data_IF_047692506363
#
_entry.id   IF_047692506363
#
_cell.length_a   1.000
_cell.length_b   1.000
_cell.length_c   1.000
_cell.angle_alpha   90.00
_cell.angle_beta   90.00
_cell.angle_gamma   90.00
#
_symmetry.space_group_name_H-M   'P 1'
#
loop_
_entity.id
_entity.type
_entity.pdbx_description
1 polymer ?
#
# COMPACT_ATOMS: atom_id res chain seq x y z
N UNK A 1 1.57 9.48 2.68
CA UNK A 1 2.23 8.71 1.51
C UNK A 1 3.57 8.58 1.95
N UNK A 2 3.18 6.64 2.31
CA UNK A 2 4.95 6.48 2.33
C UNK A 2 5.22 5.43 0.87
N UNK A 3 6.61 5.67 0.59
CA UNK A 3 7.61 5.35 -0.57
C UNK A 3 8.31 4.00 0.66
N UNK A 4 7.88 3.25 0.80
CA UNK A 4 9.08 1.89 1.51
C UNK A 4 9.87 1.18 0.06
N UNK A 5 11.20 1.67 -0.02
CA UNK A 5 11.47 1.34 -1.49
C UNK A 5 12.36 0.18 -1.34
N UNK A 6 12.15 -0.70 -2.66
CA UNK A 6 12.36 -2.32 -2.76
C UNK A 6 13.25 -2.07 -3.85
N UNK A 7 14.61 -2.78 -3.37
CA UNK A 7 15.17 -3.30 -4.19
C UNK A 7 15.28 -5.26 -5.34
N UNK A 8 14.37 -5.03 -5.99
CA UNK A 8 13.30 -6.19 -6.00
C UNK A 8 14.33 -7.49 -6.52
N UNK A 9 15.26 -7.06 -7.30
CA UNK A 9 16.32 -8.29 -7.89
C UNK A 9 16.98 -8.73 -6.28
N UNK A 10 17.56 -8.06 -5.33
CA UNK A 10 18.23 -8.52 -4.01
C UNK A 10 17.09 -9.14 -3.67
N UNK A 11 15.65 -8.32 -3.29
CA UNK A 11 15.21 -8.76 -2.58
C UNK A 11 14.77 -10.59 -3.12
N UNK A 12 14.92 -10.52 -4.39
CA UNK A 12 14.56 -11.75 -4.99
C UNK A 12 15.43 -12.85 -4.20
N UNK A 13 16.47 -12.62 -4.23
CA UNK A 13 18.12 -13.67 -3.39
C UNK A 13 17.86 -14.01 -2.31
N UNK A 14 17.24 -12.83 -1.33
CA UNK A 14 17.08 -13.10 0.33
C UNK A 14 15.78 -13.51 0.54
N UNK A 15 14.47 -13.67 0.03
CA UNK A 15 13.34 -14.13 -0.01
C UNK A 15 13.38 -15.25 0.76
N UNK A 16 13.94 -16.34 0.46
CA UNK A 16 13.98 -17.64 0.92
C UNK A 16 15.88 -18.20 1.31
N UNK A 17 15.95 -18.71 2.76
CA UNK A 17 14.66 -19.28 3.58
C UNK A 17 14.64 -17.70 4.58
N UNK A 18 15.34 -16.36 4.86
CA UNK A 18 15.73 -15.32 5.49
C UNK A 18 14.75 -14.54 5.70
N UNK A 19 14.06 -14.19 3.94
CA UNK A 19 13.63 -13.12 3.83
C UNK A 19 14.34 -11.83 2.95
N UNK A 20 13.15 -10.50 3.38
CA UNK A 20 14.09 -9.53 2.03
C UNK A 20 14.71 -8.12 3.44
N UNK A 21 15.67 -8.75 3.86
CA UNK A 21 16.62 -7.62 4.44
C UNK A 21 17.58 -6.51 3.38
N UNK A 22 18.63 -6.85 2.87
CA UNK A 22 19.23 -5.59 1.76
C UNK A 22 17.93 -4.87 1.33
N UNK A 23 16.96 -5.80 0.34
CA UNK A 23 16.39 -5.50 -0.82
C UNK A 23 15.42 -4.29 -0.37
N UNK A 24 15.03 -4.19 1.38
CA UNK A 24 14.25 -3.37 2.09
C UNK A 24 15.12 -2.17 2.66
N UNK A 25 16.31 -2.75 3.05
CA UNK A 25 16.38 -1.87 4.69
C UNK A 25 17.55 -0.49 4.21
N UNK A 26 17.59 -0.14 2.85
CA UNK A 26 18.23 0.61 2.05
C UNK A 26 17.45 2.44 2.60
N UNK A 27 16.17 2.61 2.38
CA UNK A 27 15.27 3.86 2.27
C UNK A 27 13.62 3.34 2.57
N UNK A 28 13.22 4.47 3.22
CA UNK A 28 12.07 4.98 3.24
C UNK A 28 11.83 5.87 2.80
N UNK A 29 10.80 6.62 2.28
CA UNK A 29 10.15 8.24 2.39
C UNK A 29 8.77 8.24 3.02
N UNK A 30 8.97 9.66 3.91
CA UNK A 30 7.14 9.78 3.95
C UNK A 30 7.10 11.10 4.26
N UNK A 31 6.21 11.26 3.65
CA UNK A 31 5.68 12.71 3.52
C UNK A 31 5.18 13.51 5.36
N UNK A 32 5.35 14.61 5.28
CA UNK A 32 5.19 15.06 6.51
C UNK A 32 3.39 15.61 6.27
N UNK A 33 2.86 15.55 5.70
CA UNK A 33 1.33 15.38 5.92
C UNK A 33 0.71 14.53 5.92
N UNK A 34 -0.39 14.52 7.05
CA UNK A 34 -1.26 13.86 7.79
C UNK A 34 -2.42 14.35 7.29
N UNK A 35 -3.25 13.16 6.12
CA UNK A 35 -4.81 13.57 5.92
C UNK A 35 -5.51 13.01 6.84
N UNK A 36 -6.97 13.51 7.67
CA UNK A 36 -7.43 12.62 8.42
C UNK A 36 -8.62 12.17 7.50
N UNK A 37 -9.23 11.17 8.20
CA UNK A 37 -10.26 10.42 7.44
C UNK A 37 -11.64 10.82 7.48
N UNK A 38 -12.09 11.78 7.99
CA UNK A 38 -12.65 12.75 7.66
C UNK A 38 -12.93 13.50 6.16
N UNK A 39 -11.50 13.75 6.42
CA UNK A 39 -10.89 15.10 4.93
C UNK A 39 -11.09 13.82 3.82
N UNK A 40 -11.03 12.33 3.93
CA UNK A 40 -10.70 11.65 2.80
C UNK A 40 -12.77 10.89 2.16
N UNK A 41 -13.14 10.99 2.99
CA UNK A 41 -14.76 11.20 3.38
C UNK A 41 -15.31 11.15 1.62
N UNK A 42 -15.07 12.13 1.03
CA UNK A 42 -15.86 12.09 -0.10
C UNK A 42 -15.54 11.70 -0.75
N UNK A 43 -13.84 10.76 -0.85
CA UNK A 43 -13.37 10.23 -2.12
C UNK A 43 -13.68 8.76 -1.63
N UNK A 44 -14.64 7.79 -0.78
CA UNK A 44 -14.92 6.81 -0.64
C UNK A 44 -15.75 5.92 -1.34
N UNK A 45 -15.26 5.00 -1.76
CA UNK A 45 -15.54 3.90 -2.93
C UNK A 45 -15.43 2.63 -2.86
N UNK A 46 -16.40 1.64 -3.02
CA UNK A 46 -16.60 0.52 -2.86
C UNK A 46 -14.93 -0.05 -3.52
N UNK A 47 -14.42 -1.04 -2.70
CA UNK A 47 -13.42 -2.11 -3.01
C UNK A 47 -13.84 -3.13 -3.91
N UNK A 48 -12.72 -4.07 -4.20
CA UNK A 48 -13.04 -5.09 -5.64
C UNK A 48 -13.73 -5.97 -4.28
N UNK A 49 -14.70 -7.08 -5.32
CA UNK A 49 -15.10 -8.30 -4.76
C UNK A 49 -14.87 -8.83 -4.32
N UNK A 50 -14.61 -9.34 -3.20
CA UNK A 50 -13.57 -10.08 -2.23
C UNK A 50 -14.08 -12.18 -2.24
N UNK A 51 -13.64 -12.10 -3.02
CA UNK A 51 -13.05 -14.32 -3.38
C UNK A 51 -12.60 -14.66 -2.85
N UNK A 52 -12.62 -15.62 -1.98
CA UNK A 52 -13.57 -16.18 -1.34
C UNK A 52 -13.98 -15.07 0.09
N UNK A 53 -15.13 -15.02 0.66
CA UNK A 53 -15.89 -14.47 1.61
C UNK A 53 -14.92 -14.36 2.50
N UNK A 54 -14.49 -12.83 2.84
CA UNK A 54 -13.59 -12.85 4.41
C UNK A 54 -14.33 -13.69 5.49
N UNK A 55 -13.34 -14.20 6.34
CA UNK A 55 -13.28 -14.62 7.74
C UNK A 55 -14.67 -13.72 7.97
N UNK A 56 -15.05 -14.04 8.97
CA UNK A 56 -16.11 -13.57 9.53
C UNK A 56 -15.73 -11.96 10.55
N UNK A 57 -14.32 -12.23 10.91
CA UNK A 57 -14.01 -10.81 11.85
C UNK A 57 -13.40 -9.96 10.83
N UNK A 58 -13.72 -10.45 9.26
CA UNK A 58 -13.09 -9.43 8.84
C UNK A 58 -14.07 -8.54 7.55
N UNK A 59 -15.62 -9.37 7.94
CA UNK A 59 -16.29 -8.73 7.31
C UNK A 59 -16.66 -7.41 7.50
N UNK A 60 -16.72 -6.64 6.45
CA UNK A 60 -17.10 -5.17 6.53
C UNK A 60 -18.29 -4.58 5.57
N UNK A 61 -19.49 -4.46 5.71
CA UNK A 61 -19.81 -3.96 4.82
C UNK A 61 -19.93 -2.72 4.25
N UNK A 62 -20.62 -2.70 3.14
CA UNK A 62 -20.23 -1.01 2.30
C UNK A 62 -19.50 -0.52 2.14
N UNK A 63 -19.25 0.58 1.78
CA UNK A 63 -17.57 0.99 0.93
C UNK A 63 -16.08 1.29 1.70
N UNK A 64 -15.43 0.45 1.48
CA UNK A 64 -14.13 0.89 2.45
C UNK A 64 -13.21 1.35 1.85
N UNK A 65 -13.04 1.57 0.72
CA UNK A 65 -11.55 1.95 -0.42
C UNK A 65 -11.70 3.75 -0.51
N UNK A 66 -10.72 4.34 -1.13
CA UNK A 66 -11.11 5.22 -1.02
C UNK A 66 -10.24 6.01 -2.67
N UNK A 67 -10.88 6.83 -3.31
CA UNK A 67 -10.19 7.00 -4.83
C UNK A 67 -9.46 8.18 -4.18
N UNK A 68 -8.14 7.44 -4.05
CA UNK A 68 -6.45 8.10 -3.89
C UNK A 68 -5.86 7.74 -5.62
N UNK A 69 -5.25 8.71 -5.86
CA UNK A 69 -4.76 8.48 -7.43
C UNK A 69 -3.33 8.67 -7.01
N UNK A 70 -2.32 7.70 -7.51
CA UNK A 70 -1.02 7.69 -6.86
C UNK A 70 -0.07 7.62 -8.37
N UNK A 71 0.99 8.45 -8.71
CA UNK A 71 1.42 8.64 -9.17
C UNK A 71 3.16 8.37 -9.00
N UNK A 72 3.79 8.03 -9.59
CA UNK A 72 5.39 7.43 -9.54
C UNK A 72 6.15 8.39 -10.45
N UNK A 73 6.83 9.29 -10.52
CA UNK A 73 7.56 10.10 -11.20
C UNK A 73 9.15 9.38 -11.39
N UNK A 74 9.64 9.36 -12.13
CA UNK A 74 11.45 8.74 -11.81
C UNK A 74 12.07 10.42 -12.82
N UNK A 75 12.90 10.44 -12.78
CA UNK A 75 14.02 11.71 -12.75
C UNK A 75 15.14 10.99 -12.99
N UNK A 76 15.67 10.79 -13.93
CA UNK A 76 17.66 10.62 -13.88
C UNK A 76 17.93 11.49 -13.82
N UNK A 77 19.41 11.42 -12.76
CA UNK A 77 20.47 12.93 -12.76
C UNK A 77 20.63 13.27 -14.03
N UNK A 78 20.48 14.48 -14.54
CA UNK A 78 20.39 15.53 -16.07
C UNK A 78 19.71 15.22 -16.87
N UNK A 79 18.49 14.23 -16.69
CA UNK A 79 17.25 13.84 -17.50
C UNK A 79 16.19 14.36 -16.79
N UNK A 80 15.44 14.18 -18.14
CA UNK A 80 13.65 14.54 -17.76
C UNK A 80 13.03 13.55 -17.06
N UNK A 81 11.69 14.32 -16.44
CA UNK A 81 11.40 13.82 -15.35
C UNK A 81 10.01 12.90 -16.36
N UNK A 82 9.82 11.63 -16.01
CA UNK A 82 8.93 10.91 -17.05
C UNK A 82 8.09 9.99 -15.62
N UNK A 83 6.78 10.30 -15.89
CA UNK A 83 5.67 8.92 -14.90
C UNK A 83 5.75 7.59 -15.86
N UNK A 84 6.48 7.40 -14.34
CA UNK A 84 6.30 5.38 -14.85
C UNK A 84 5.52 4.49 -14.47
N UNK A 85 4.21 5.01 -13.67
CA UNK A 85 3.66 4.47 -12.83
C UNK A 85 2.11 5.41 -12.83
N UNK A 86 0.92 5.01 -12.56
CA UNK A 86 -0.12 5.62 -12.46
C UNK A 86 -1.25 4.65 -11.74
N UNK A 87 -1.44 4.41 -10.45
CA UNK A 87 -2.44 3.52 -9.56
C UNK A 87 -3.36 4.57 -8.80
N UNK A 88 -4.23 3.68 -8.09
CA UNK A 88 -5.44 4.28 -7.26
C UNK A 88 -5.26 3.07 -6.44
N UNK A 89 -5.57 4.14 -5.06
CA UNK A 89 -5.87 3.56 -3.41
C UNK A 89 -6.98 2.37 -3.17
N UNK A 90 -7.62 2.79 -4.80
CA UNK A 90 -9.31 2.33 -4.64
C UNK A 90 -9.14 0.66 -5.04
N UNK A 91 -8.00 0.18 -5.72
CA UNK A 91 -7.97 -1.23 -6.41
C UNK A 91 -7.23 -1.84 -5.12
N UNK A 92 -6.85 -1.29 -4.07
CA UNK A 92 -6.70 -2.33 -2.55
C UNK A 92 -7.48 -3.40 -2.28
N UNK A 93 -7.38 -5.09 -2.07
CA UNK A 93 -7.86 -5.96 -2.04
C UNK A 93 -8.82 -6.11 -0.52
N UNK A 94 -7.29 -5.54 0.24
CA UNK A 94 -7.94 -5.47 1.36
C UNK A 94 -7.81 -3.77 2.42
N UNK A 95 -9.06 -3.45 2.69
CA UNK A 95 -9.15 -2.07 3.43
C UNK A 95 -8.29 -2.05 4.52
N UNK A 96 -8.23 -0.39 4.74
CA UNK A 96 -6.99 -0.36 5.82
C UNK A 96 -7.89 -0.87 7.29
N UNK A 97 -9.33 -1.02 7.51
CA UNK A 97 -9.96 -1.27 8.93
C UNK A 97 -9.25 -3.15 8.99
N UNK A 98 -9.61 -3.88 7.14
CA UNK A 98 -9.52 -5.39 7.31
C UNK A 98 -7.84 -5.45 7.84
N UNK A 99 -6.66 -4.76 7.30
CA UNK A 99 -5.68 -5.21 7.86
C UNK A 99 -5.23 -4.92 9.08
N UNK A 100 -5.76 -3.59 9.40
CA UNK A 100 -5.72 -3.07 11.05
C UNK A 100 -6.31 -4.66 11.83
N UNK A 101 -7.47 -4.68 11.63
CA UNK A 101 -8.16 -6.11 12.45
C UNK A 101 -7.13 -7.19 11.98
N UNK A 102 -7.19 -7.47 11.25
CA UNK A 102 -6.04 -8.78 10.82
C UNK A 102 -5.15 -8.49 11.72
N UNK A 103 -3.89 -7.51 11.71
CA UNK A 103 -2.85 -7.43 12.17
C UNK A 103 -3.41 -7.87 14.29
N UNK A 104 -4.40 -7.30 14.75
CA UNK A 104 -4.58 -7.18 16.06
C UNK A 104 -4.40 -8.28 15.98
N UNK A 105 -5.36 -8.98 15.40
CA UNK A 105 -6.12 -10.86 15.60
C UNK A 105 -4.84 -11.27 16.66
N UNK A 106 -3.74 -11.79 16.38
CA UNK A 106 -2.97 -12.21 16.74
C UNK A 106 -2.78 -11.95 18.27
N UNK A 107 -3.40 -10.55 18.88
CA UNK A 107 -2.80 -10.26 20.49
C UNK A 107 -1.34 -9.15 20.39
N UNK A 108 -1.68 -8.41 18.86
CA UNK A 108 -0.45 -7.27 18.66
C UNK A 108 -1.21 -6.28 19.29
N UNK A 109 -1.14 -5.12 20.29
CA UNK A 109 -1.49 -3.89 20.46
C UNK A 109 -2.04 -3.19 19.29
N UNK A 110 -2.48 -2.13 19.53
CA UNK A 110 -2.32 -0.86 18.70
C UNK A 110 -2.27 -0.28 19.44
N UNK A 111 -1.59 0.87 19.25
CA UNK A 111 -1.27 2.53 19.88
C UNK A 111 -1.51 3.54 19.16
N UNK A 112 -2.56 4.33 19.52
CA UNK A 112 -2.35 5.80 18.69
C UNK A 112 -1.20 6.62 18.97
N UNK A 113 -0.49 6.57 17.10
CA UNK A 113 0.60 6.92 16.41
C UNK A 113 1.20 6.00 15.80
N UNK A 114 0.76 4.66 15.51
CA UNK A 114 1.01 3.91 15.05
C UNK A 114 1.25 3.66 13.36
N UNK A 115 1.98 3.20 13.14
CA UNK A 115 2.35 3.73 11.63
C UNK A 115 2.12 1.97 10.76
N UNK A 116 1.21 2.49 9.79
CA UNK A 116 0.76 1.27 9.06
C UNK A 116 1.11 1.75 8.21
N UNK A 117 1.37 0.24 6.83
CA UNK A 117 1.84 0.73 5.19
C UNK A 117 0.86 -0.48 4.60
N UNK A 118 -0.02 0.14 3.94
CA UNK A 118 -0.78 -0.91 2.75
C UNK A 118 0.54 -2.25 1.84
N UNK A 119 1.12 -1.65 2.12
CA UNK A 119 2.27 -2.50 0.73
C UNK A 119 1.86 -2.16 -0.37
N UNK A 120 3.16 -2.79 -1.21
CA UNK A 120 2.80 -2.11 -2.77
C UNK A 120 1.06 -2.07 -3.48
N UNK A 121 1.26 -0.78 -4.14
CA UNK A 121 -0.08 -0.59 -4.38
C UNK A 121 -0.01 -0.83 -6.32
N UNK A 122 -0.55 -1.71 -6.53
CA UNK A 122 0.07 -1.75 -7.82
C UNK A 122 -2.05 -2.17 -8.62
N UNK A 123 -2.01 -1.56 -9.58
CA UNK A 123 -3.46 -2.11 -11.27
C UNK A 123 -2.84 -2.76 -11.39
N UNK A 124 -4.22 -3.05 -12.75
CA UNK A 124 -4.09 -4.37 -13.66
C UNK A 124 -3.17 -4.26 -14.78
N UNK A 125 -2.49 -2.78 -15.59
CA UNK A 125 -2.27 -3.15 -16.40
C UNK A 125 -0.25 -2.17 -16.23
N UNK A 126 0.39 -2.67 -17.37
CA UNK A 126 1.87 -2.79 -16.97
C UNK A 126 2.06 -1.04 -16.59
N UNK A 127 1.35 -0.56 -17.29
CA UNK A 127 2.19 1.11 -16.53
C UNK A 127 1.14 1.27 -15.35
N UNK A 128 0.55 0.62 -14.12
CA UNK A 128 0.21 1.23 -13.06
C UNK A 128 0.92 0.00 -11.89
N UNK A 129 1.97 -0.88 -12.45
CA UNK A 129 2.71 -1.46 -11.33
C UNK A 129 3.28 -0.57 -9.82
N UNK A 130 3.08 -0.69 -8.42
CA UNK A 130 3.40 -0.03 -7.89
C UNK A 130 4.52 0.18 -7.26
N UNK A 131 5.94 -1.27 -7.88
CA UNK A 131 7.53 -1.26 -8.33
C UNK A 131 7.97 -1.78 -9.74
N UNK A 132 9.11 -1.14 -9.19
CA UNK A 132 9.95 -1.67 -11.13
C UNK A 132 10.33 -2.73 -10.73
#
# INVERSE_FOLDING_TARGET
LLNDWSARDIQSWEYQPLGPFLGKSFGSSVSAWVVTLEALEPFRVAGPVQEPEPLLYLRQPGQHNFDIKLEVDLQPDGGPTTTISRSNFGLMYWSMAQQLTHHASNGCNLEVGDLYASGTISGPTPDSLGSM
#
